data_IF_957332574149
#
_entry.id   IF_957332574149
#
_cell.length_a   1.000
_cell.length_b   1.000
_cell.length_c   1.000
_cell.angle_alpha   90.00
_cell.angle_beta   90.00
_cell.angle_gamma   90.00
#
_symmetry.space_group_name_H-M   'P 1'
#
loop_
_entity.id
_entity.type
_entity.pdbx_description
1 polymer ?
#
# COMPACT_ATOMS: atom_id res chain seq x y z
N UNK A 1 5.67 1.86 9.73
CA UNK A 1 5.24 0.50 9.20
C UNK A 1 6.37 0.15 7.86
N UNK A 2 6.07 -1.21 8.14
CA UNK A 2 6.92 -1.87 6.71
C UNK A 2 6.63 -3.34 6.27
N UNK A 3 7.02 -3.90 5.02
CA UNK A 3 6.49 -4.67 4.64
C UNK A 3 6.22 -6.46 5.10
N UNK A 4 6.89 -6.35 5.97
CA UNK A 4 7.19 -7.48 6.63
C UNK A 4 6.30 -7.33 8.11
N UNK A 5 6.51 -6.09 8.16
CA UNK A 5 5.26 -5.98 9.72
C UNK A 5 3.63 -6.22 8.76
N UNK A 6 3.37 -5.77 7.99
CA UNK A 6 2.42 -5.89 6.80
C UNK A 6 2.14 -7.12 6.59
N UNK A 7 3.10 -7.40 6.32
CA UNK A 7 3.00 -9.74 6.14
C UNK A 7 2.64 -10.01 6.86
N UNK A 8 2.81 -9.76 8.35
CA UNK A 8 2.35 -10.40 9.86
C UNK A 8 1.54 -10.03 10.21
N UNK A 9 0.85 -8.83 9.87
CA UNK A 9 -0.41 -8.38 10.39
C UNK A 9 -1.81 -9.14 9.83
N UNK A 10 -1.68 -9.09 8.08
CA UNK A 10 -1.91 -9.94 7.33
C UNK A 10 -2.24 -11.61 7.64
N UNK A 11 -1.07 -12.16 8.00
CA UNK A 11 -1.23 -13.31 8.26
C UNK A 11 -1.65 -14.01 9.82
N UNK A 12 -1.62 -12.59 10.54
CA UNK A 12 -2.04 -13.24 11.58
C UNK A 12 -3.73 -12.33 11.92
N UNK A 13 -4.40 -12.63 10.34
CA UNK A 13 -6.05 -12.00 10.55
C UNK A 13 -6.00 -10.67 11.08
N UNK A 14 -4.62 -9.68 11.32
CA UNK A 14 -5.30 -8.37 11.91
C UNK A 14 -5.66 -6.88 10.82
N UNK A 15 -6.32 -7.54 9.96
CA UNK A 15 -6.75 -6.38 8.79
C UNK A 15 -8.41 -7.41 8.61
N UNK A 16 -9.02 -5.80 9.26
CA UNK A 16 -10.55 -6.31 9.14
C UNK A 16 -11.27 -6.24 7.17
N UNK A 17 -10.23 -5.31 6.57
CA UNK A 17 -10.30 -5.12 5.43
C UNK A 17 -9.43 -4.86 4.56
N UNK A 18 -9.76 -4.73 3.07
CA UNK A 18 -8.54 -4.42 2.47
C UNK A 18 -7.65 -2.68 2.41
N UNK A 19 -8.95 -1.79 2.96
CA UNK A 19 -8.39 -0.78 2.83
C UNK A 19 -7.19 -0.02 4.20
N UNK A 20 -7.38 -1.18 5.24
CA UNK A 20 -6.28 -1.19 6.27
C UNK A 20 -5.15 -1.34 6.05
N UNK A 21 -4.74 -2.36 5.02
CA UNK A 21 -3.43 -2.82 4.43
C UNK A 21 -3.18 -1.83 3.47
N UNK A 22 -4.01 -0.91 2.47
CA UNK A 22 -3.81 0.31 1.93
C UNK A 22 -3.09 1.18 2.70
N UNK A 23 -3.72 1.62 4.07
CA UNK A 23 -3.44 2.80 4.90
C UNK A 23 -2.36 2.62 5.64
N UNK A 24 -1.94 1.18 5.98
CA UNK A 24 -0.59 0.70 6.52
C UNK A 24 0.99 0.74 5.20
N UNK A 25 0.17 0.56 4.16
CA UNK A 25 1.05 0.96 2.80
C UNK A 25 1.44 2.43 2.92
N UNK A 26 0.19 3.07 2.94
CA UNK A 26 0.55 4.48 2.49
C UNK A 26 1.32 5.31 4.14
N UNK A 27 0.98 4.59 4.94
CA UNK A 27 1.74 5.13 6.41
C UNK A 27 3.24 4.73 6.46
N UNK A 28 3.62 3.43 5.78
CA UNK A 28 5.39 3.13 5.39
C UNK A 28 5.61 4.55 3.96
N UNK A 29 5.04 4.50 3.32
CA UNK A 29 5.57 5.61 1.96
C UNK A 29 5.77 6.99 2.68
N UNK A 30 5.01 7.49 3.54
CA UNK A 30 4.84 8.70 4.75
C UNK A 30 6.17 8.44 5.31
N UNK A 31 6.10 8.10 5.83
CA UNK A 31 7.43 7.50 6.70
C UNK A 31 8.74 7.60 6.18
N UNK A 32 8.70 7.08 5.30
CA UNK A 32 9.83 7.05 4.16
C UNK A 32 9.82 8.60 3.73
N UNK A 33 9.05 9.53 2.98
CA UNK A 33 9.45 10.42 2.54
C UNK A 33 9.11 11.86 3.91
N UNK A 34 8.97 11.60 5.01
CA UNK A 34 8.89 12.13 6.30
C UNK A 34 10.61 12.18 6.97
N UNK A 35 10.97 10.99 6.63
CA UNK A 35 12.37 11.06 7.31
C UNK A 35 13.82 10.81 6.40
N UNK A 36 13.39 10.82 5.14
CA UNK A 36 14.43 11.11 3.83
C UNK A 36 13.95 12.52 3.35
N UNK A 37 15.75 12.89 2.96
CA UNK A 37 15.42 14.60 2.18
C UNK A 37 14.55 14.65 0.85
N UNK A 38 13.82 15.29 0.55
CA UNK A 38 12.98 15.73 -0.31
C UNK A 38 14.11 15.37 -1.47
N UNK A 39 13.75 14.87 -2.64
CA UNK A 39 14.33 14.67 -3.74
C UNK A 39 15.42 13.28 -3.73
N UNK A 40 15.93 12.61 -2.59
CA UNK A 40 16.33 12.19 -2.89
C UNK A 40 15.99 10.57 -3.68
N UNK A 41 16.76 10.08 -4.04
CA UNK A 41 16.30 8.64 -4.43
C UNK A 41 15.66 7.32 -3.74
N UNK A 42 15.59 7.65 -2.33
CA UNK A 42 14.60 6.40 -1.39
C UNK A 42 13.82 7.36 -1.46
N UNK A 43 13.24 8.55 -1.21
CA UNK A 43 12.29 9.53 -1.60
C UNK A 43 11.31 9.15 -2.54
N UNK A 44 12.20 9.41 -4.09
CA UNK A 44 11.48 9.27 -5.04
C UNK A 44 11.06 7.74 -5.20
N UNK A 45 11.80 6.99 -5.22
CA UNK A 45 11.55 5.11 -4.63
C UNK A 45 10.14 5.23 -4.15
N UNK A 46 10.01 5.53 -2.88
CA UNK A 46 8.81 5.67 -2.13
C UNK A 46 7.55 6.72 -2.80
N UNK A 47 7.39 7.62 -3.88
CA UNK A 47 6.66 8.09 -4.44
C UNK A 47 6.10 7.05 -5.53
N UNK A 48 7.01 6.44 -6.47
CA UNK A 48 6.85 5.49 -7.42
C UNK A 48 6.16 4.98 -7.16
N UNK A 49 6.29 4.06 -6.07
CA UNK A 49 5.90 2.51 -5.47
C UNK A 49 4.75 2.86 -4.98
N UNK A 50 4.35 3.75 -4.36
CA UNK A 50 3.10 4.53 -3.76
C UNK A 50 2.54 4.32 -4.62
N UNK A 51 2.58 5.15 -6.34
CA UNK A 51 1.80 5.19 -7.49
C UNK A 51 1.40 4.28 -8.12
N UNK A 52 2.30 2.92 -7.94
CA UNK A 52 2.50 1.59 -8.47
C UNK A 52 1.34 0.75 -7.55
N UNK A 53 1.60 0.95 -6.57
CA UNK A 53 0.36 0.51 -5.55
C UNK A 53 -0.88 0.80 -5.28
N UNK A 54 -0.93 2.19 -5.40
CA UNK A 54 -2.49 2.50 -5.58
C UNK A 54 -3.29 2.30 -7.23
N UNK A 55 -2.61 2.04 -7.91
CA UNK A 55 -2.73 1.36 -9.21
C UNK A 55 -3.16 0.21 -9.07
N UNK A 56 -2.56 -0.70 -8.59
CA UNK A 56 -3.32 -2.38 -8.06
C UNK A 56 -3.83 -2.42 -7.57
N UNK A 57 -4.03 -1.77 -6.21
CA UNK A 57 -5.02 -1.63 -5.06
C UNK A 57 -6.55 -1.18 -6.17
N UNK A 58 -6.49 0.05 -6.99
CA UNK A 58 -7.69 0.18 -7.41
C UNK A 58 -8.31 -1.00 -8.43
N UNK A 59 -7.16 -1.90 -9.12
CA UNK A 59 -7.26 -2.64 -10.06
C UNK A 59 -8.04 -3.88 -9.54
N UNK A 60 -7.63 -4.31 -8.38
CA UNK A 60 -8.14 -5.53 -7.14
C UNK A 60 -9.66 -5.23 -6.76
N UNK A 61 -9.44 -3.60 -6.13
CA UNK A 61 -10.62 -3.55 -5.62
C UNK A 61 -11.30 -2.30 -5.33
N UNK A 62 -11.17 -1.61 -7.09
CA UNK A 62 -11.91 -0.85 -7.62
C UNK A 62 -13.36 -1.22 -8.09
N UNK A 63 -14.30 -0.72 -8.79
CA UNK A 63 -15.52 -1.26 -8.71
C UNK A 63 -15.62 -2.47 -9.95
N UNK A 64 -14.55 -1.76 -10.90
CA UNK A 64 -14.07 -2.99 -11.94
C UNK A 64 -14.09 -4.46 -11.17
N UNK A 65 -12.61 -4.22 -10.23
CA UNK A 65 -12.46 -5.33 -9.89
C UNK A 65 -13.67 -6.14 -9.00
N UNK A 66 -14.08 -5.88 -8.36
CA UNK A 66 -15.85 -6.53 -7.90
C UNK A 66 -16.62 -7.46 -9.00
N UNK A 67 -16.56 -6.73 -10.25
CA UNK A 67 -17.32 -7.05 -11.00
C UNK A 67 -17.17 -9.01 -11.54
N UNK A 68 -15.44 -8.97 -11.53
CA UNK A 68 -14.50 -9.90 -12.16
C UNK A 68 -14.77 -11.14 -11.10
N UNK A 69 -15.47 -10.93 -9.90
CA UNK A 69 -15.60 -12.57 -9.00
C UNK A 69 -16.76 -13.02 -8.90
N UNK A 70 -18.21 -12.21 -9.94
CA UNK A 70 -19.06 -12.57 -10.21
C UNK A 70 -19.47 -13.68 -11.32
N UNK A 71 -18.13 -14.32 -11.90
CA UNK A 71 -18.23 -14.98 -12.71
C UNK A 71 -17.70 -16.78 -12.72
#
# INVERSE_FOLDING_TARGET
>A
MDLRTMLNKLKNHQYDSPTEIRDDARLMFTNCRTYNEDGSDIFECATRLEAFMEERFAHAFGENGRKRRTL
#
